data_IF_604435866771
#
_entry.id   IF_604435866771
#
_cell.length_a   1.000
_cell.length_b   1.000
_cell.length_c   1.000
_cell.angle_alpha   90.00
_cell.angle_beta   90.00
_cell.angle_gamma   90.00
#
_symmetry.space_group_name_H-M   'P 1'
#
loop_
_entity.id
_entity.type
_entity.pdbx_description
1 polymer ?
#
# COMPACT_ATOMS: atom_id res chain seq x y z
N UNK A 1 -37.25 0.90 9.00
CA UNK A 1 -36.14 -0.18 8.93
C UNK A 1 -36.80 -1.51 9.50
N UNK A 2 -37.69 -1.49 10.18
CA UNK A 2 -37.85 -3.10 10.50
C UNK A 2 -38.86 -4.14 9.37
N UNK A 3 -39.10 -2.96 8.20
CA UNK A 3 -39.74 -4.15 7.64
C UNK A 3 -38.90 -4.89 6.65
N UNK A 4 -38.18 -4.28 6.00
CA UNK A 4 -36.89 -5.59 5.59
C UNK A 4 -36.96 -6.30 6.42
N UNK A 5 -36.53 -6.54 7.99
CA UNK A 5 -36.16 -7.70 8.56
C UNK A 5 -37.56 -8.55 8.59
N UNK A 6 -38.47 -8.46 8.22
CA UNK A 6 -39.73 -8.99 8.17
C UNK A 6 -39.89 -9.65 7.03
N UNK A 7 -39.65 -8.82 6.24
CA UNK A 7 -39.44 -9.23 4.43
C UNK A 7 -37.93 -10.56 4.33
N UNK A 8 -37.59 -10.26 5.23
CA UNK A 8 -36.07 -11.32 5.05
C UNK A 8 -36.61 -12.33 6.07
N UNK A 9 -37.32 -12.42 7.14
CA UNK A 9 -38.01 -13.49 7.86
C UNK A 9 -38.98 -14.27 7.18
N UNK A 10 -39.61 -13.78 6.53
CA UNK A 10 -41.39 -14.38 5.65
C UNK A 10 -40.32 -14.41 4.99
N UNK A 11 -39.20 -14.42 3.57
CA UNK A 11 -39.08 -15.34 2.86
C UNK A 11 -38.18 -16.74 3.32
N UNK A 12 -37.60 -16.56 4.56
CA UNK A 12 -36.98 -17.55 5.06
C UNK A 12 -38.26 -18.62 5.80
N UNK A 13 -39.17 -18.16 5.82
CA UNK A 13 -40.29 -19.05 6.71
C UNK A 13 -40.68 -19.95 5.42
N UNK A 14 -40.77 -19.06 4.43
CA UNK A 14 -41.45 -20.06 2.97
C UNK A 14 -39.96 -20.48 2.52
N UNK A 15 -38.87 -20.35 2.00
CA UNK A 15 -38.10 -21.38 2.02
C UNK A 15 -37.77 -22.45 2.94
N UNK A 16 -38.09 -21.93 4.20
CA UNK A 16 -37.40 -23.21 5.25
C UNK A 16 -39.00 -24.50 5.35
N UNK A 17 -40.00 -23.92 4.43
CA UNK A 17 -41.00 -24.64 5.03
C UNK A 17 -41.47 -24.62 6.22
N UNK A 18 -41.30 -24.14 7.03
CA UNK A 18 -41.76 -24.06 8.91
C UNK A 18 -40.91 -22.89 9.49
N UNK A 19 -42.03 -22.31 10.13
CA UNK A 19 -41.45 -21.47 10.99
C UNK A 19 -40.44 -21.77 12.23
N UNK A 20 -40.61 -23.22 12.70
CA UNK A 20 -39.64 -23.46 13.09
C UNK A 20 -37.77 -23.93 12.61
N UNK A 21 -37.92 -24.33 11.49
CA UNK A 21 -36.77 -24.19 10.77
C UNK A 21 -36.07 -23.15 10.12
N UNK A 22 -37.46 -22.17 10.10
CA UNK A 22 -36.45 -20.77 9.78
C UNK A 22 -36.20 -20.19 10.92
N UNK A 23 -36.48 -20.51 11.63
CA UNK A 23 -36.00 -20.04 13.51
C UNK A 23 -34.83 -20.96 14.06
N UNK A 24 -34.22 -22.03 13.49
CA UNK A 24 -33.26 -22.27 13.49
C UNK A 24 -32.01 -21.33 12.47
N UNK A 25 -32.67 -21.82 11.41
CA UNK A 25 -31.62 -20.77 9.99
C UNK A 25 -31.56 -18.84 10.61
N UNK A 26 -32.20 -18.29 11.55
CA UNK A 26 -32.01 -17.04 11.54
C UNK A 26 -31.71 -17.17 12.91
N UNK A 27 -31.45 -18.31 13.81
CA UNK A 27 -30.80 -17.90 14.84
C UNK A 27 -32.20 -17.25 15.95
N UNK A 28 -33.32 -17.41 15.69
CA UNK A 28 -34.47 -16.85 16.51
C UNK A 28 -35.43 -17.59 17.37
N UNK A 29 -36.09 -17.43 18.16
CA UNK A 29 -36.79 -18.39 18.72
C UNK A 29 -38.08 -18.10 17.51
N UNK A 30 -39.00 -19.50 17.78
CA UNK A 30 -39.86 -19.88 16.83
C UNK A 30 -41.13 -18.95 16.95
N UNK A 31 -41.60 -18.30 18.18
CA UNK A 31 -42.42 -17.83 18.74
C UNK A 31 -41.99 -15.85 18.03
N UNK A 32 -40.52 -15.41 18.04
CA UNK A 32 -40.19 -13.99 17.63
C UNK A 32 -40.39 -14.48 15.49
N UNK A 33 -39.85 -15.31 15.10
CA UNK A 33 -40.60 -15.66 13.81
C UNK A 33 -42.12 -15.15 13.61
N UNK A 34 -42.70 -16.13 14.14
CA UNK A 34 -44.10 -15.75 14.01
C UNK A 34 -45.13 -14.86 14.49
N UNK A 35 -44.02 -13.83 15.01
CA UNK A 35 -44.69 -12.48 15.42
C UNK A 35 -44.01 -11.46 14.55
N UNK A 36 -43.14 -11.77 13.86
CA UNK A 36 -42.34 -10.98 12.47
C UNK A 36 -43.40 -11.13 11.51
N UNK A 37 -43.74 -12.33 11.23
CA UNK A 37 -45.04 -12.82 9.97
C UNK A 37 -45.89 -12.22 10.13
N UNK A 38 -46.52 -12.55 11.24
CA UNK A 38 -48.05 -11.63 11.84
C UNK A 38 -48.06 -9.89 11.74
N UNK A 39 -47.16 -9.54 11.99
CA UNK A 39 -46.78 -7.75 12.03
C UNK A 39 -47.15 -7.72 10.61
N UNK A 40 -45.89 -8.54 9.44
CA UNK A 40 -45.99 -8.30 8.65
C UNK A 40 -47.50 -8.37 7.28
N UNK A 41 -48.49 -8.94 7.54
CA UNK A 41 -49.57 -9.27 7.51
C UNK A 41 -50.61 -8.54 7.69
N UNK A 42 -50.51 -7.73 9.15
CA UNK A 42 -50.98 -6.75 10.10
C UNK A 42 -50.88 -5.43 9.05
N UNK A 43 -49.21 -4.87 8.79
CA UNK A 43 -48.76 -3.92 8.33
C UNK A 43 -49.68 -3.75 6.80
N UNK A 44 -49.13 -4.63 6.16
CA UNK A 44 -50.17 -4.73 4.80
C UNK A 44 -51.12 -4.85 4.63
N UNK A 45 -52.15 -4.97 5.76
CA UNK A 45 -53.61 -5.66 5.80
C UNK A 45 -54.27 -6.93 4.82
N UNK A 46 -53.44 -7.35 4.67
CA UNK A 46 -53.59 -9.11 4.02
C UNK A 46 -52.94 -10.12 4.50
N UNK A 47 -53.29 -11.53 4.31
CA UNK A 47 -52.68 -12.65 4.70
C UNK A 47 -51.81 -12.91 3.81
N UNK A 48 -50.93 -13.70 4.11
CA UNK A 48 -50.00 -14.17 3.00
C UNK A 48 -49.54 -15.80 2.95
N UNK A 49 -49.83 -16.46 4.49
CA UNK A 49 -49.97 -17.90 4.51
C UNK A 49 -51.10 -17.99 5.10
N UNK A 50 -51.68 -19.25 4.46
CA UNK A 50 -52.72 -20.32 5.05
C UNK A 50 -52.11 -20.93 5.87
N UNK A 51 -52.38 -20.59 7.26
CA UNK A 51 -52.16 -21.44 8.48
C UNK A 51 -52.84 -22.78 8.49
N UNK A 52 -52.01 -24.28 8.36
CA UNK A 52 -52.51 -25.35 8.85
C UNK A 52 -51.62 -25.85 9.69
N UNK A 53 -52.19 -26.78 10.54
CA UNK A 53 -51.25 -27.55 11.81
C UNK A 53 -49.98 -28.37 11.31
N UNK A 54 -49.96 -28.57 9.81
CA UNK A 54 -49.17 -29.52 9.24
C UNK A 54 -48.11 -28.58 8.24
N UNK A 55 -48.42 -27.58 7.34
CA UNK A 55 -48.05 -27.12 6.05
C UNK A 55 -48.31 -25.81 6.38
N UNK A 56 -47.30 -25.09 6.22
CA UNK A 56 -47.20 -23.77 5.14
C UNK A 56 -47.70 -23.63 3.92
N UNK A 57 -48.24 -22.70 3.44
CA UNK A 57 -48.92 -22.74 2.23
C UNK A 57 -49.29 -21.34 1.74
N UNK A 58 -48.69 -20.47 0.51
CA UNK A 58 -48.85 -19.32 0.41
C UNK A 58 -50.25 -18.92 -0.25
N UNK A 59 -50.65 -18.00 0.06
CA UNK A 59 -51.53 -17.25 -0.71
C UNK A 59 -51.26 -17.22 -2.22
N UNK A 60 -52.01 -16.29 -3.34
CA UNK A 60 -51.73 -15.80 -4.21
C UNK A 60 -51.20 -14.39 -4.23
N UNK A 61 -51.36 -13.68 -3.06
CA UNK A 61 -50.70 -12.44 -2.49
C UNK A 61 -49.11 -13.46 -2.18
N UNK A 62 -49.39 -14.01 -1.30
CA UNK A 62 -48.50 -14.55 -0.31
C UNK A 62 -47.13 -14.53 -1.59
N UNK A 63 -47.47 -15.43 -2.34
CA UNK A 63 -47.04 -16.10 -3.53
C UNK A 63 -45.64 -15.20 -4.24
N UNK A 64 -46.70 -14.12 -4.89
CA UNK A 64 -46.11 -13.02 -5.55
C UNK A 64 -44.95 -12.10 -4.40
N UNK A 65 -45.35 -11.87 -3.68
CA UNK A 65 -45.04 -11.23 -2.26
C UNK A 65 -43.44 -11.88 -1.93
N UNK A 66 -43.71 -13.21 -2.22
CA UNK A 66 -42.68 -14.22 -1.81
C UNK A 66 -41.68 -13.67 -2.79
N UNK A 67 -41.67 -13.88 -4.01
CA UNK A 67 -40.71 -13.23 -5.07
C UNK A 67 -39.61 -12.21 -4.94
N UNK A 68 -40.43 -11.03 -4.30
CA UNK A 68 -39.69 -10.43 -4.08
C UNK A 68 -38.83 -10.45 -2.98
N UNK A 69 -39.56 -10.59 -1.83
CA UNK A 69 -38.53 -10.66 -0.70
C UNK A 69 -37.13 -11.71 -0.79
N UNK A 70 -37.48 -12.96 -1.29
CA UNK A 70 -36.71 -13.64 -2.17
C UNK A 70 -35.23 -12.61 -2.60
N UNK A 71 -35.78 -12.45 -3.72
CA UNK A 71 -34.96 -11.07 -4.59
C UNK A 71 -33.83 -10.93 -3.56
N UNK A 72 -34.84 -9.80 -3.02
CA UNK A 72 -33.87 -8.87 -1.71
C UNK A 72 -33.20 -9.33 -0.44
N UNK A 73 -33.62 -10.67 -0.27
CA UNK A 73 -32.88 -11.61 0.54
C UNK A 73 -31.69 -11.79 -0.46
N UNK A 74 -31.43 -12.06 -1.52
CA UNK A 74 -30.88 -12.90 -1.99
C UNK A 74 -29.47 -11.97 -2.52
N UNK A 75 -30.04 -11.20 -2.66
CA UNK A 75 -29.03 -9.49 -3.10
C UNK A 75 -28.13 -9.14 -1.47
N UNK A 76 -29.07 -9.43 -0.49
CA UNK A 76 -28.50 -8.94 0.34
C UNK A 76 -27.10 -9.97 1.07
N UNK A 77 -27.66 -11.42 0.75
CA UNK A 77 -26.87 -12.04 1.04
C UNK A 77 -25.14 -12.41 -0.30
N UNK A 78 -25.88 -11.59 -1.78
CA UNK A 78 -25.01 -11.58 -2.45
C UNK A 78 -23.63 -10.26 -2.12
N UNK A 79 -24.60 -9.19 -1.59
CA UNK A 79 -23.53 -8.18 -1.05
C UNK A 79 -22.80 -8.53 0.48
N UNK A 80 -22.94 -9.03 1.20
CA UNK A 80 -22.34 -10.05 2.39
C UNK A 80 -21.01 -10.52 1.53
N UNK A 81 -21.56 -11.62 0.84
CA UNK A 81 -20.17 -12.66 0.26
C UNK A 81 -18.80 -11.25 -0.50
N UNK A 82 -19.75 -10.15 -1.24
CA UNK A 82 -18.71 -9.70 -1.71
C UNK A 82 -17.61 -9.07 -0.82
N UNK A 83 -18.47 -8.77 0.32
CA UNK A 83 -17.35 -7.83 1.58
C UNK A 83 -16.90 -8.83 2.20
N UNK A 84 -17.08 -10.21 2.18
CA UNK A 84 -16.36 -10.88 3.04
C UNK A 84 -15.17 -12.03 1.83
N UNK A 85 -15.43 -11.72 0.87
CA UNK A 85 -14.63 -11.75 -0.37
C UNK A 85 -13.37 -10.50 -0.34
N UNK A 86 -13.87 -9.62 -0.39
CA UNK A 86 -13.00 -8.20 -0.60
C UNK A 86 -11.97 -8.49 0.89
N UNK A 87 -12.65 -8.83 1.93
CA UNK A 87 -12.05 -8.59 3.37
C UNK A 87 -10.65 -10.06 3.34
N UNK A 88 -11.20 -11.36 2.74
CA UNK A 88 -10.25 -12.75 2.82
C UNK A 88 -9.35 -12.79 1.78
N UNK A 89 -9.62 -12.46 0.36
CA UNK A 89 -9.09 -12.54 -0.77
C UNK A 89 -8.61 -11.31 -1.41
N UNK A 90 -7.54 -11.47 -2.11
CA UNK A 90 -6.79 -9.89 -2.88
C UNK A 90 -7.76 -10.13 -4.34
N UNK A 91 -8.48 -9.47 -4.46
CA UNK A 91 -9.65 -9.58 -6.57
C UNK A 91 -9.81 -7.75 -6.46
N UNK A 92 -10.50 -7.88 -7.96
CA UNK A 92 -10.81 -6.87 -8.20
C UNK A 92 -9.45 -5.79 -8.66
N UNK A 93 -9.52 -4.91 -8.64
CA UNK A 93 -8.27 -3.58 -9.20
C UNK A 93 -7.75 -2.94 -7.95
N UNK A 94 -6.34 -3.68 -8.30
CA UNK A 94 -5.45 -2.50 -6.88
C UNK A 94 -4.83 -1.49 -7.59
N UNK A 95 -4.71 -0.05 -7.05
CA UNK A 95 -4.27 0.95 -7.56
C UNK A 95 -3.56 1.72 -7.14
N UNK A 96 -1.99 1.88 -7.30
CA UNK A 96 -1.08 1.46 -6.74
C UNK A 96 -0.28 2.92 -7.60
N UNK A 97 0.40 4.27 -6.41
CA UNK A 97 1.16 4.99 -7.08
C UNK A 97 2.55 4.67 -6.21
N UNK A 98 3.28 4.84 -7.22
CA UNK A 98 5.07 4.59 -7.03
C UNK A 98 5.56 6.10 -7.08
N UNK A 99 6.82 6.74 -6.55
CA UNK A 99 7.39 7.57 -6.95
C UNK A 99 8.56 7.28 -8.21
N UNK A 100 9.17 7.94 -9.35
CA UNK A 100 9.80 7.20 -10.75
C UNK A 100 10.95 6.03 -9.71
N UNK A 101 11.65 6.53 -8.51
CA UNK A 101 12.84 5.79 -8.53
C UNK A 101 12.40 4.63 -7.81
N UNK A 102 11.01 4.20 -7.75
CA UNK A 102 10.67 3.13 -7.10
C UNK A 102 10.29 2.33 -7.82
N UNK A 103 10.15 2.85 -9.10
CA UNK A 103 9.04 1.92 -10.36
C UNK A 103 9.67 0.85 -10.56
N UNK A 104 11.40 0.48 -10.55
CA UNK A 104 11.94 -0.42 -10.94
C UNK A 104 11.67 -1.38 -10.00
N UNK A 105 11.61 -1.22 -8.61
CA UNK A 105 11.03 -2.34 -7.54
C UNK A 105 9.38 -3.00 -7.87
N UNK A 106 8.50 -2.19 -8.78
CA UNK A 106 7.52 -3.08 -8.42
C UNK A 106 6.89 -4.52 -8.80
N UNK A 107 7.36 -4.65 -10.21
CA UNK A 107 7.91 -5.82 -10.72
C UNK A 107 8.54 -7.27 -9.77
N UNK A 108 9.76 -7.16 -9.44
CA UNK A 108 10.24 -7.81 -8.47
C UNK A 108 9.49 -8.31 -7.14
N UNK A 109 9.13 -6.84 -6.72
CA UNK A 109 8.23 -7.11 -5.11
C UNK A 109 6.91 -8.10 -5.11
N UNK A 110 6.04 -7.12 -6.65
CA UNK A 110 4.63 -7.97 -6.41
C UNK A 110 4.65 -8.94 -7.63
N UNK A 111 5.27 -9.36 -8.82
CA UNK A 111 5.11 -9.73 -10.14
C UNK A 111 4.54 -11.72 -9.36
N UNK A 112 5.47 -12.04 -8.38
CA UNK A 112 5.22 -13.16 -7.57
C UNK A 112 3.86 -13.56 -7.04
N UNK A 113 3.35 -12.34 -6.70
CA UNK A 113 1.84 -12.38 -6.06
C UNK A 113 1.03 -12.17 -6.77
N UNK A 114 1.18 -11.82 -7.80
CA UNK A 114 0.48 -11.07 -8.84
C UNK A 114 0.27 -12.48 -9.80
N UNK A 115 1.07 -13.17 -9.99
CA UNK A 115 0.89 -14.47 -10.68
C UNK A 115 -0.03 -15.28 -9.62
N UNK A 116 0.58 -15.08 -8.45
CA UNK A 116 -0.69 -16.33 -8.03
C UNK A 116 -2.51 -15.51 -7.57
N UNK A 117 -2.21 -14.56 -8.36
CA UNK A 117 -3.97 -14.04 -7.97
C UNK A 117 -4.59 -13.86 -8.85
N UNK A 118 -4.92 -14.31 -9.96
CA UNK A 118 -5.26 -14.06 -11.57
C UNK A 118 -6.47 -13.28 -11.89
N UNK A 119 -7.47 -13.13 -10.60
CA UNK A 119 -8.41 -12.03 -10.48
C UNK A 119 -7.72 -10.94 -9.96
N UNK A 120 -6.94 -10.73 -9.51
CA UNK A 120 -6.33 -9.05 -9.16
C UNK A 120 -6.07 -8.61 -10.54
N UNK A 121 -5.95 -7.46 -10.86
CA UNK A 121 -5.04 -6.13 -11.69
C UNK A 121 -5.03 -5.09 -11.20
N UNK A 122 -3.20 -4.76 -11.61
CA UNK A 122 -2.50 -3.95 -10.88
C UNK A 122 -2.93 -2.64 -12.21
N UNK A 123 -3.02 -2.10 -11.49
CA UNK A 123 -2.67 -0.31 -11.82
C UNK A 123 -1.69 0.19 -11.63
N UNK A 124 -1.09 0.82 -12.19
CA UNK A 124 0.45 1.21 -11.88
C UNK A 124 0.73 3.08 -11.84
N UNK A 125 0.54 3.90 -11.28
CA UNK A 125 0.64 5.34 -11.54
C UNK A 125 2.55 5.48 -10.82
N UNK A 126 2.96 5.86 -11.83
CA UNK A 126 4.42 6.46 -11.37
C UNK A 126 4.96 7.97 -11.36
N UNK A 127 4.62 8.50 -10.36
CA UNK A 127 5.19 10.30 -10.57
C UNK A 127 5.26 10.31 -9.42
N UNK A 128 6.07 11.39 -9.32
CA UNK A 128 7.37 12.16 -8.09
C UNK A 128 6.35 12.95 -7.64
N UNK A 129 5.16 13.71 -8.10
CA UNK A 129 4.00 14.51 -7.89
C UNK A 129 3.52 14.05 -6.92
N UNK A 130 3.07 15.34 -5.78
CA UNK A 130 2.06 15.12 -4.61
C UNK A 130 0.53 14.38 -5.25
N UNK A 131 -0.04 13.41 -4.49
CA UNK A 131 -1.05 13.11 -5.01
C UNK A 131 -2.41 12.85 -4.53
N UNK A 132 -3.32 13.24 -4.36
CA UNK A 132 -4.07 13.05 -3.41
C UNK A 132 -5.11 11.81 -3.90
N UNK A 133 -4.76 10.51 -2.74
CA UNK A 133 -5.16 9.34 -2.84
C UNK A 133 -6.80 9.16 -3.19
N UNK A 134 -7.60 9.89 -2.76
CA UNK A 134 -8.90 9.68 -2.50
C UNK A 134 -9.87 9.94 -4.46
N UNK A 135 -9.21 11.73 -4.42
CA UNK A 135 -9.18 12.04 -5.78
C UNK A 135 -9.03 10.79 -7.07
N UNK A 136 -8.00 10.69 -6.92
CA UNK A 136 -7.49 9.71 -7.77
C UNK A 136 -7.25 7.94 -7.46
N UNK A 137 -8.39 7.62 -6.86
CA UNK A 137 -8.71 6.46 -6.17
C UNK A 137 -7.60 5.19 -5.83
N UNK A 138 -7.07 6.12 -5.37
CA UNK A 138 -5.04 4.96 -5.01
C UNK A 138 -5.52 4.41 -3.99
N UNK A 139 -5.25 3.04 -4.29
CA UNK A 139 -5.43 2.25 -2.83
C UNK A 139 -4.26 1.75 -1.65
N UNK A 140 -2.90 2.23 -2.94
CA UNK A 140 -1.57 2.78 -1.94
C UNK A 140 -0.52 3.42 -2.71
N UNK A 141 -0.16 4.11 -1.66
CA UNK A 141 1.01 4.59 -2.41
C UNK A 141 2.23 4.52 -2.02
N UNK A 142 3.33 4.43 -2.78
CA UNK A 142 4.90 4.20 -1.95
C UNK A 142 5.35 5.29 -1.83
N UNK A 143 6.28 5.87 -0.95
CA UNK A 143 6.49 7.47 -0.94
C UNK A 143 7.98 7.07 0.00
N UNK A 144 8.88 8.37 0.17
CA UNK A 144 10.57 8.30 0.17
C UNK A 144 9.93 9.59 1.04
N UNK A 145 11.09 9.40 2.17
CA UNK A 145 11.63 10.58 3.23
C UNK A 145 10.29 10.92 4.27
N UNK A 146 10.50 12.51 4.29
CA UNK A 146 9.26 13.04 5.24
C UNK A 146 7.89 13.48 4.53
N UNK A 147 6.93 12.37 5.42
CA UNK A 147 5.62 12.88 4.38
C UNK A 147 4.91 14.17 5.10
N UNK A 148 4.16 14.90 3.98
CA UNK A 148 3.25 15.90 4.66
C UNK A 148 2.34 15.51 5.31
N UNK A 149 2.24 15.91 6.30
CA UNK A 149 0.82 15.80 7.32
C UNK A 149 -0.52 16.18 6.29
N UNK A 150 -1.31 14.99 5.84
CA UNK A 150 -2.15 14.85 4.96
C UNK A 150 -3.70 13.82 5.97
N UNK A 151 -3.42 13.65 6.89
CA UNK A 151 -4.43 12.60 7.67
C UNK A 151 -4.58 11.24 7.40
N UNK A 152 -3.41 10.87 6.22
CA UNK A 152 -3.66 9.77 5.42
C UNK A 152 -2.95 8.79 6.13
N UNK A 153 -3.07 7.21 6.73
CA UNK A 153 -2.56 6.66 7.38
C UNK A 153 -1.57 6.24 6.51
N UNK A 154 -0.29 6.27 7.08
CA UNK A 154 1.44 5.63 6.85
C UNK A 154 1.83 4.33 7.45
N UNK A 155 2.34 3.37 6.55
CA UNK A 155 3.04 2.81 7.61
C UNK A 155 4.66 2.78 6.73
N UNK A 156 5.27 2.94 7.98
CA UNK A 156 6.87 2.44 7.63
C UNK A 156 7.85 1.07 6.86
N UNK A 157 7.56 1.06 5.92
CA UNK A 157 8.76 -0.36 5.35
C UNK A 157 9.86 -0.60 5.49
N UNK A 158 10.58 0.47 5.40
CA UNK A 158 12.27 0.20 5.97
C UNK A 158 12.57 1.64 5.67
N UNK A 159 13.80 1.68 5.29
CA UNK A 159 14.61 2.69 5.28
C UNK A 159 15.72 2.58 4.20
N UNK A 160 16.04 3.27 3.14
CA UNK A 160 17.16 2.88 2.15
C UNK A 160 18.24 3.81 2.44
N UNK A 161 19.79 3.33 2.48
CA UNK A 161 21.29 4.56 2.86
C UNK A 161 21.17 5.36 1.76
N UNK A 162 21.62 6.22 1.71
CA UNK A 162 22.55 6.75 0.41
C UNK A 162 24.19 6.22 0.51
N UNK A 163 24.22 5.95 -0.55
CA UNK A 163 26.05 5.87 -1.16
C UNK A 163 26.34 6.89 -1.70
N UNK A 164 27.52 7.12 -1.42
CA UNK A 164 28.57 7.71 -2.34
C UNK A 164 29.11 7.18 -3.46
N UNK A 165 28.36 7.49 -4.31
CA UNK A 165 29.53 6.74 -5.54
C UNK A 165 29.41 7.36 -6.69
N UNK A 166 30.70 6.92 -7.69
CA UNK A 166 31.32 7.02 -8.49
C UNK A 166 31.61 6.15 -9.85
N UNK A 167 32.11 6.18 -11.09
CA UNK A 167 32.38 5.12 -12.26
C UNK A 167 33.66 4.55 -11.62
N UNK A 168 34.09 3.47 -12.25
CA UNK A 168 35.88 3.53 -11.85
C UNK A 168 36.66 4.13 -12.62
N UNK A 169 35.80 4.40 -14.19
CA UNK A 169 37.05 5.31 -14.99
C UNK A 169 37.07 6.84 -14.50
N UNK A 170 36.29 7.53 -13.43
CA UNK A 170 36.10 9.00 -13.32
C UNK A 170 36.93 8.52 -11.39
N UNK A 171 37.22 7.25 -10.83
CA UNK A 171 38.06 7.18 -10.00
C UNK A 171 39.72 7.31 -10.42
N UNK A 172 39.71 6.52 -11.72
CA UNK A 172 41.50 6.26 -12.24
C UNK A 172 41.41 8.10 -12.75
N UNK A 173 40.81 8.87 -13.09
CA UNK A 173 41.22 10.26 -13.53
C UNK A 173 41.22 11.10 -12.71
N UNK A 174 40.72 11.06 -11.66
CA UNK A 174 41.27 11.49 -10.11
C UNK A 174 42.07 10.91 -8.69
N UNK A 175 42.93 9.89 -9.37
CA UNK A 175 43.28 9.75 -8.24
C UNK A 175 43.53 8.43 -7.51
N UNK A 176 42.48 8.23 -7.85
CA UNK A 176 42.21 6.83 -7.39
C UNK A 176 41.68 6.54 -6.22
N UNK A 177 40.31 5.72 -6.01
CA UNK A 177 39.58 5.96 -4.87
C UNK A 177 39.63 5.16 -3.44
N UNK A 178 40.93 4.67 -3.29
CA UNK A 178 41.80 4.10 -1.99
C UNK A 178 42.14 5.11 -1.36
N UNK A 179 42.26 6.56 -2.28
CA UNK A 179 43.06 7.39 -0.92
C UNK A 179 42.37 8.02 -0.49
N UNK A 180 40.81 7.61 -0.57
CA UNK A 180 39.81 8.64 0.50
C UNK A 180 39.58 8.25 1.30
N UNK A 181 39.66 8.62 2.76
CA UNK A 181 39.03 7.98 3.81
C UNK A 181 38.25 9.57 4.40
N UNK A 182 38.15 10.37 3.89
CA UNK A 182 37.37 11.46 4.50
C UNK A 182 36.53 12.27 3.23
N UNK A 183 35.50 12.56 3.74
CA UNK A 183 34.58 13.70 2.83
C UNK A 183 35.25 14.93 2.03
N UNK A 184 35.69 15.29 3.34
CA UNK A 184 36.57 16.68 2.88
C UNK A 184 37.15 17.19 1.45
N UNK A 185 38.15 16.49 0.77
CA UNK A 185 38.48 16.36 -0.61
C UNK A 185 38.14 16.05 -1.79
N UNK A 186 36.42 15.59 -1.33
CA UNK A 186 35.43 15.52 -2.28
C UNK A 186 34.61 16.41 -2.42
N UNK A 187 34.35 17.73 -1.63
CA UNK A 187 33.59 18.75 -1.72
C UNK A 187 34.13 19.84 -2.75
N UNK A 188 35.32 19.46 -3.35
CA UNK A 188 35.84 20.21 -4.99
C UNK A 188 35.89 19.70 -6.06
N UNK A 189 35.07 18.12 -6.14
CA UNK A 189 34.91 17.60 -7.03
C UNK A 189 33.98 18.00 -8.09
N UNK A 190 33.18 17.36 -9.44
CA UNK A 190 31.83 17.73 -9.87
C UNK A 190 30.72 16.35 -9.39
N UNK A 191 29.98 16.98 -8.68
CA UNK A 191 28.81 16.49 -8.18
C UNK A 191 28.04 16.34 -9.01
N UNK A 192 26.69 15.33 -9.44
CA UNK A 192 25.85 15.09 -9.67
C UNK A 192 24.40 15.30 -8.35
N UNK A 193 23.74 15.94 -8.69
CA UNK A 193 22.21 16.18 -8.00
C UNK A 193 21.03 16.27 -7.85
N UNK A 194 20.33 15.19 -7.01
CA UNK A 194 18.79 15.46 -7.45
C UNK A 194 18.26 16.71 -6.73
N UNK A 195 18.09 17.22 -7.91
CA UNK A 195 16.87 18.26 -8.21
C UNK A 195 15.51 17.82 -7.95
N UNK A 196 15.07 18.16 -6.20
CA UNK A 196 13.69 17.94 -5.98
C UNK A 196 13.06 19.41 -6.08
N UNK A 197 13.74 20.55 -6.12
CA UNK A 197 12.88 21.92 -6.28
C UNK A 197 13.84 23.10 -6.94
N UNK A 198 13.33 24.10 -7.77
CA UNK A 198 14.09 24.89 -8.11
C UNK A 198 15.53 24.90 -8.72
N UNK A 199 15.75 24.97 -9.75
CA UNK A 199 17.68 25.10 -10.28
C UNK A 199 17.94 26.20 -9.11
N UNK A 200 19.87 25.90 -8.81
CA UNK A 200 20.69 26.29 -7.89
C UNK A 200 20.50 26.26 -6.67
N UNK A 201 19.83 25.39 -5.92
CA UNK A 201 20.14 24.82 -4.48
C UNK A 201 21.66 24.07 -4.48
N UNK A 202 22.18 24.33 -3.71
CA UNK A 202 23.54 23.19 -3.31
C UNK A 202 22.48 22.11 -2.69
N UNK A 203 23.84 21.07 -2.96
CA UNK A 203 23.65 19.81 -2.40
C UNK A 203 23.96 19.79 -0.87
N UNK A 204 22.97 19.56 -0.20
CA UNK A 204 23.56 19.28 1.20
C UNK A 204 23.53 17.81 2.23
N UNK A 205 24.77 17.05 2.30
CA UNK A 205 24.28 15.97 3.42
C UNK A 205 25.34 16.40 4.21
N UNK A 206 25.22 15.95 5.41
CA UNK A 206 25.82 15.59 6.93
C UNK A 206 25.98 13.96 6.50
N UNK A 207 27.15 13.76 6.52
CA UNK A 207 27.96 12.39 6.79
C UNK A 207 28.42 12.35 8.30
N UNK A 208 28.56 10.88 8.82
CA UNK A 208 28.60 10.52 10.27
C UNK A 208 29.08 9.05 9.77
N UNK A 209 30.85 9.26 10.73
CA UNK A 209 31.33 8.04 10.81
C UNK A 209 30.86 7.67 12.22
N UNK A 210 30.39 6.29 11.88
CA UNK A 210 29.83 5.85 13.05
C UNK A 210 30.99 5.12 14.40
N UNK A 211 32.10 4.69 13.86
CA UNK A 211 33.03 4.38 14.69
C UNK A 211 33.65 5.26 15.77
N UNK A 212 33.95 6.33 14.95
CA UNK A 212 34.68 7.57 15.46
C UNK A 212 33.52 9.14 16.33
N UNK A 213 32.27 8.78 15.70
CA UNK A 213 31.38 10.05 15.95
C UNK A 213 31.47 10.97 15.03
N UNK A 214 32.67 10.99 14.17
CA UNK A 214 33.28 12.29 13.28
C UNK A 214 32.09 13.14 12.45
N UNK A 215 31.89 14.16 12.18
CA UNK A 215 30.24 14.73 11.54
C UNK A 215 31.14 15.33 10.42
N UNK A 216 30.36 15.74 9.37
CA UNK A 216 30.95 16.31 7.72
C UNK A 216 29.63 16.77 7.12
N UNK A 217 29.39 18.53 7.05
CA UNK A 217 28.55 18.97 6.53
C UNK A 217 29.10 19.36 5.01
N UNK A 218 28.92 18.24 4.28
CA UNK A 218 29.20 18.82 2.60
C UNK A 218 27.79 19.37 1.98
N UNK A 219 28.44 20.54 1.57
CA UNK A 219 27.95 21.52 0.87
C UNK A 219 28.48 21.91 -1.18
N UNK A 220 27.77 21.11 -1.89
CA UNK A 220 28.17 21.52 -2.99
C UNK A 220 27.20 21.98 -4.06
N UNK A 221 27.91 22.60 -5.15
CA UNK A 221 27.07 22.75 -6.33
C UNK A 221 27.08 21.79 -7.13
N UNK A 222 26.01 21.18 -7.52
CA UNK A 222 26.05 20.45 -8.64
C UNK A 222 26.27 20.69 -9.66
N UNK A 223 27.26 20.06 -10.46
CA UNK A 223 27.63 20.37 -11.72
C UNK A 223 26.42 19.97 -13.39
N UNK A 224 26.06 18.97 -12.43
CA UNK A 224 24.77 18.36 -13.18
C UNK A 224 23.89 18.01 -12.41
N UNK A 225 22.40 18.39 -12.69
CA UNK A 225 21.44 17.95 -11.93
C UNK A 225 19.78 17.86 -12.58
N UNK A 226 19.52 16.59 -11.85
CA UNK A 226 18.38 16.14 -12.93
C UNK A 226 16.99 15.64 -11.73
N UNK A 227 15.72 15.24 -11.90
CA UNK A 227 14.89 15.19 -11.16
C UNK A 227 14.30 13.69 -11.03
N UNK A 228 15.41 13.51 -11.89
CA UNK A 228 15.50 11.43 -12.07
C UNK A 228 16.45 10.90 -11.11
N UNK A 229 16.23 9.99 -10.52
CA UNK A 229 17.26 9.03 -9.68
C UNK A 229 18.23 8.35 -10.53
N UNK A 230 17.09 7.99 -11.51
CA UNK A 230 18.00 6.75 -12.51
C UNK A 230 19.01 7.23 -13.20
N UNK A 231 18.36 8.70 -14.28
CA UNK A 231 18.99 9.49 -14.44
C UNK A 231 20.38 9.55 -14.12
N UNK A 232 20.40 10.09 -13.19
CA UNK A 232 21.86 10.19 -11.94
C UNK A 232 22.74 9.15 -12.04
N UNK A 233 21.90 7.80 -11.60
CA UNK A 233 22.87 7.02 -11.51
C UNK A 233 23.59 6.54 -13.09
N UNK A 234 22.99 6.71 -14.13
CA UNK A 234 23.39 6.75 -15.80
C UNK A 234 24.59 7.69 -15.81
N UNK A 235 24.03 8.65 -15.33
CA UNK A 235 25.53 10.13 -15.97
C UNK A 235 26.65 9.58 -14.80
N UNK A 236 26.56 9.22 -13.35
CA UNK A 236 27.43 8.47 -12.72
C UNK A 236 28.36 7.62 -12.97
N UNK A 237 27.43 6.36 -13.70
CA UNK A 237 28.08 5.11 -14.21
C UNK A 237 28.87 5.70 -16.07
N UNK A 238 28.10 7.00 -16.60
CA UNK A 238 29.34 7.19 -17.55
C UNK A 238 30.51 7.90 -16.89
N UNK A 239 30.57 8.35 -15.77
CA UNK A 239 31.92 9.04 -15.54
C UNK A 239 31.86 10.28 -15.21
N UNK A 240 30.64 11.17 -15.32
CA UNK A 240 30.61 12.44 -15.05
C UNK A 240 30.90 13.36 -13.68
N UNK A 241 30.48 12.29 -12.84
CA UNK A 241 31.10 13.08 -11.23
C UNK A 241 30.60 12.20 -10.71
N UNK A 242 30.71 12.51 -9.23
CA UNK A 242 29.85 12.10 -8.07
C UNK A 242 27.89 12.08 -7.76
N UNK A 243 28.13 11.20 -6.93
CA UNK A 243 26.69 11.04 -6.80
C UNK A 243 26.42 10.50 -5.46
N UNK A 244 25.54 10.45 -4.41
CA UNK A 244 24.75 10.05 -4.04
C UNK A 244 23.49 9.39 -3.87
N UNK A 245 23.19 8.49 -3.99
CA UNK A 245 22.45 7.42 -4.85
C UNK A 245 21.70 6.46 -3.57
N UNK A 246 21.13 6.08 -3.77
CA UNK A 246 19.67 5.36 -3.26
C UNK A 246 20.45 4.02 -3.03
N UNK A 247 20.91 3.39 -1.83
CA UNK A 247 21.53 2.20 -1.95
C UNK A 247 21.04 0.84 -2.72
N UNK A 248 19.37 0.68 -2.29
CA UNK A 248 18.56 -0.18 -3.25
C UNK A 248 18.85 0.06 -4.95
N UNK A 249 18.96 1.55 -5.02
CA UNK A 249 18.48 1.22 -6.44
C UNK A 249 20.56 0.89 -7.34
N UNK A 250 21.29 0.91 -6.48
CA UNK A 250 22.96 1.19 -7.00
C UNK A 250 23.60 -0.34 -6.59
N UNK A 251 22.65 -0.75 -6.10
CA UNK A 251 23.34 -2.02 -5.07
C UNK A 251 23.84 -2.87 -6.48
N UNK A 252 23.46 -3.63 -7.58
CA UNK A 252 23.66 -4.36 -8.72
C UNK A 252 24.89 -3.73 -9.32
N UNK A 253 24.79 -2.49 -9.74
CA UNK A 253 25.94 -1.42 -10.09
C UNK A 253 27.37 -1.38 -10.03
N UNK A 254 27.39 -1.62 -8.11
CA UNK A 254 28.05 -1.81 -7.30
C UNK A 254 28.83 -3.02 -6.90
N UNK A 255 27.63 -4.55 -7.34
CA UNK A 255 28.11 -5.69 -7.40
C UNK A 255 28.61 -5.67 -8.93
N UNK A 256 28.24 -5.44 -9.94
CA UNK A 256 28.37 -5.59 -11.35
C UNK A 256 30.31 -4.83 -11.88
N UNK A 257 30.55 -3.86 -10.48
CA UNK A 257 31.86 -2.86 -10.65
C UNK A 257 31.50 -1.85 -12.09
N UNK A 258 29.94 -1.55 -12.19
CA UNK A 258 29.94 -0.25 -13.08
C UNK A 258 29.98 0.99 -12.03
N UNK A 259 30.17 1.15 -10.80
CA UNK A 259 29.56 1.81 -9.88
C UNK A 259 31.01 1.23 -8.53
N UNK A 260 31.37 2.33 -8.23
CA UNK A 260 32.60 2.30 -6.78
C UNK A 260 31.77 2.88 -5.33
N UNK A 261 31.25 2.57 -4.32
CA UNK A 261 30.52 2.87 -3.16
C UNK A 261 32.50 3.25 -2.69
N UNK A 262 32.03 4.78 -2.57
CA UNK A 262 33.23 5.67 -2.08
C UNK A 262 33.19 5.61 -0.49
N UNK A 263 34.18 5.85 0.40
CA UNK A 263 33.76 6.30 1.57
C UNK A 263 33.07 5.22 2.47
N UNK A 264 33.00 3.89 2.55
CA UNK A 264 31.92 2.68 3.20
C UNK A 264 31.42 2.90 4.39
N UNK A 265 33.00 3.65 5.21
CA UNK A 265 32.31 3.80 6.82
C UNK A 265 31.84 5.04 6.83
N UNK A 266 31.51 5.84 6.38
CA UNK A 266 30.66 7.28 6.22
C UNK A 266 29.44 6.93 5.54
N UNK A 267 28.62 7.16 7.09
CA UNK A 267 26.69 7.36 6.82
C UNK A 267 26.16 8.77 6.14
N UNK A 268 25.93 8.85 5.07
CA UNK A 268 25.34 9.55 4.42
C UNK A 268 23.86 9.95 4.32
N UNK A 269 23.41 9.16 5.54
CA UNK A 269 21.77 9.23 5.61
C UNK A 269 21.28 8.43 4.75
N UNK A 270 19.56 8.63 5.02
CA UNK A 270 19.14 8.32 3.83
C UNK A 270 17.51 8.69 4.34
N UNK A 271 16.82 7.52 3.62
CA UNK A 271 15.24 8.19 3.44
C UNK A 271 14.18 7.05 4.06
N UNK A 272 13.12 7.29 4.81
CA UNK A 272 12.17 6.33 5.01
C UNK A 272 11.52 5.73 3.81
N UNK A 273 10.94 4.99 3.59
CA UNK A 273 10.01 4.48 3.09
C UNK A 273 8.65 3.93 3.22
N UNK A 274 7.80 4.65 3.10
CA UNK A 274 6.40 4.48 3.34
C UNK A 274 5.52 3.90 2.51
N UNK A 275 4.50 3.02 2.92
CA UNK A 275 3.71 2.85 2.38
C UNK A 275 2.25 3.66 3.36
N UNK A 276 1.22 4.31 2.21
CA UNK A 276 0.59 5.33 2.51
C UNK A 276 -0.90 5.08 2.00
N UNK A 277 -1.58 4.77 2.71
CA UNK A 277 -3.31 4.06 2.10
C UNK A 277 -4.35 5.26 2.67
N UNK A 278 -5.14 5.84 2.15
CA UNK A 278 -6.62 6.69 2.70
C UNK A 278 -6.90 6.37 3.75
N UNK A 279 -7.27 4.87 4.44
CA UNK A 279 -7.50 4.56 5.49
C UNK A 279 -6.26 3.57 6.60
N UNK A 280 -6.16 3.53 8.09
CA UNK A 280 -5.59 2.95 8.82
C UNK A 280 -6.20 1.42 8.86
N UNK A 281 -7.40 1.52 9.24
CA UNK A 281 -8.53 0.68 9.46
C UNK A 281 -9.40 -0.47 8.25
N UNK A 282 -9.82 -1.88 8.42
CA UNK A 282 -10.42 -2.10 7.43
C UNK A 282 -9.75 -2.26 6.03
N UNK A 283 -8.56 -2.86 6.15
CA UNK A 283 -8.06 -2.75 4.30
C UNK A 283 -8.50 -3.37 3.72
N UNK A 284 -8.53 -3.69 2.87
CA UNK A 284 -8.82 -4.95 1.71
C UNK A 284 -7.62 -5.98 1.84
N UNK A 285 -8.27 -7.41 1.56
CA UNK A 285 -7.05 -8.31 1.30
C UNK A 285 -5.79 -8.05 0.22
N UNK A 286 -5.79 -7.28 -0.66
CA UNK A 286 -5.46 -6.70 -2.38
C UNK A 286 -4.29 -5.95 -1.35
N UNK A 287 -4.73 -4.41 -0.20
CA UNK A 287 -4.09 -3.70 0.06
C UNK A 287 -2.73 -4.46 1.01
N UNK A 288 -3.37 -4.84 2.04
CA UNK A 288 -2.93 -5.92 2.92
C UNK A 288 -1.39 -6.62 2.38
N UNK A 289 -2.25 -7.51 1.85
CA UNK A 289 -0.92 -8.33 1.30
C UNK A 289 -0.05 -7.66 0.21
N UNK A 290 -0.33 -6.99 -0.59
CA UNK A 290 0.10 -5.76 -1.14
C UNK A 290 1.84 -5.14 -0.55
N UNK A 291 0.98 -4.47 0.72
CA UNK A 291 2.14 -4.29 2.17
C UNK A 291 3.15 -5.29 1.97
N UNK A 292 2.76 -6.41 2.62
CA UNK A 292 3.07 -7.25 3.36
C UNK A 292 4.46 -7.88 1.87
N UNK A 293 3.92 -8.13 0.83
CA UNK A 293 4.60 -8.13 -0.53
C UNK A 293 5.92 -7.31 -0.67
N UNK A 294 5.78 -6.35 -0.57
CA UNK A 294 6.36 -5.02 -0.87
C UNK A 294 7.66 -5.37 0.83
N UNK A 295 6.96 -5.03 1.86
CA UNK A 295 8.28 -5.00 3.04
C UNK A 295 8.93 -6.16 2.97
N UNK A 296 8.59 -7.80 2.47
CA UNK A 296 9.39 -9.02 2.99
C UNK A 296 10.44 -8.53 1.61
N UNK A 297 10.44 -7.77 0.02
CA UNK A 297 10.96 -7.52 -1.04
C UNK A 297 12.06 -6.86 -0.40
N UNK A 298 11.88 -5.82 0.46
CA UNK A 298 12.58 -4.39 0.59
C UNK A 298 13.35 -5.11 2.03
N UNK A 299 13.64 -6.01 2.35
CA UNK A 299 13.71 -6.44 4.08
C UNK A 299 15.31 -7.75 3.20
N UNK A 300 15.24 -7.96 1.93
CA UNK A 300 15.95 -8.41 1.07
C UNK A 300 16.79 -7.53 0.28
N UNK A 301 17.04 -6.18 0.16
CA UNK A 301 17.14 -5.28 -0.51
C UNK A 301 18.82 -4.97 0.71
N UNK A 302 20.66 -4.74 -0.51
CA UNK A 302 20.89 -4.70 0.09
C UNK A 302 20.75 -3.17 0.14
N UNK A 303 21.50 -2.86 1.74
CA UNK A 303 21.42 -1.14 2.21
C UNK A 303 20.16 -0.90 2.78
N UNK A 304 18.78 -1.62 2.89
CA UNK A 304 17.92 -1.78 3.39
C UNK A 304 17.64 -1.51 4.70
N UNK A 305 17.36 -1.01 5.82
CA UNK A 305 17.25 -1.24 7.11
C UNK A 305 15.68 -1.16 7.36
N UNK A 306 15.72 -2.25 8.18
CA UNK A 306 14.32 -3.03 8.59
C UNK A 306 13.83 -1.47 9.67
N UNK A 307 12.78 -1.07 9.68
CA UNK A 307 11.65 -0.67 10.16
C UNK A 307 11.75 -1.52 11.60
N UNK A 308 12.37 -0.96 12.91
CA UNK A 308 12.24 -1.38 14.18
C UNK A 308 10.78 -1.56 13.99
N UNK A 309 9.83 -2.31 15.12
CA UNK A 309 8.43 -2.55 15.30
C UNK A 309 7.97 -1.90 15.79
N UNK A 310 7.47 -0.80 15.26
CA UNK A 310 6.39 0.92 16.02
C UNK A 310 5.96 -0.14 16.90
N UNK A 311 6.06 0.41 18.08
CA UNK A 311 4.91 0.71 18.60
C UNK A 311 4.12 1.74 18.14
N UNK A 312 2.37 2.20 18.11
CA UNK A 312 1.76 3.03 17.32
C UNK A 312 2.47 4.37 17.63
N UNK A 313 2.46 5.08 16.89
CA UNK A 313 3.09 6.70 17.08
C UNK A 313 1.62 7.45 17.38
N UNK A 314 1.94 7.63 18.94
CA UNK A 314 1.14 8.51 19.28
C UNK A 314 0.98 10.24 18.97
N UNK A 315 0.07 10.02 18.29
CA UNK A 315 -0.02 11.51 17.69
C UNK A 315 -0.11 12.58 18.83
N UNK A 316 0.66 13.51 18.71
CA UNK A 316 0.88 14.40 20.12
C UNK A 316 -0.77 15.42 19.63
N UNK A 317 -1.45 14.88 20.55
CA UNK A 317 -2.87 16.26 20.27
C UNK A 317 -2.47 17.73 20.95
N UNK A 318 -3.18 18.21 19.78
CA UNK A 318 -3.41 19.82 19.94
C UNK A 318 -1.98 20.57 20.01
#
# INVERSE_FOLDING_TARGET
MDDYKRMAVFAAVVQHGSMSAAARALGMSPSAVSQQVRQLERDGGVTLLHRSTRQIALTDTGERYYQQCAAMAQAASQARAELAAARDEPGGELRLSATVGFARHIAPALGHWLARHPALRLHLDVDDAPIDLIQSRIDLALRFGRLADSGWAARRLGAMRNWLCASPAWIQEHGGGAAWRHPAPLASARWLGLARERQGQALRAEACHPATGETYSLQVQPHVASNNQLSLQQMCEAGLGLALLGSMDVADAVAEGRLVRLLPDWDFGGLDIWAVTPQRQAQPAKVRQAIAALQAYLAQLPGVVDAPAQAPAEVPGR
#
